data_IF_801606917757
#
_entry.id   IF_801606917757
#
_cell.length_a   1.000
_cell.length_b   1.000
_cell.length_c   1.000
_cell.angle_alpha   90.00
_cell.angle_beta   90.00
_cell.angle_gamma   90.00
#
_symmetry.space_group_name_H-M   'P 1'
#
loop_
_entity.id
_entity.type
_entity.pdbx_description
1 polymer ?
#
# COMPACT_ATOMS: atom_id res chain seq x y z
N UNK A 1 4.52 11.68 9.23
CA UNK A 1 3.60 10.97 8.15
C UNK A 1 3.13 12.33 7.22
N UNK A 2 1.93 12.62 7.92
CA UNK A 2 1.98 14.27 7.78
C UNK A 2 2.75 15.02 6.71
N UNK A 3 3.95 15.07 7.41
CA UNK A 3 5.23 15.96 6.08
C UNK A 3 5.38 15.71 5.22
N UNK A 4 5.39 14.45 4.62
CA UNK A 4 5.16 13.83 3.20
C UNK A 4 3.92 14.39 2.39
N UNK A 5 2.67 13.83 2.85
CA UNK A 5 1.39 14.92 2.26
C UNK A 5 1.07 15.64 2.33
N UNK A 6 1.68 16.85 3.13
CA UNK A 6 2.16 18.12 3.09
C UNK A 6 2.81 18.65 1.81
N UNK A 7 4.23 18.35 1.76
CA UNK A 7 5.08 18.11 0.99
C UNK A 7 4.54 17.86 -1.00
N UNK A 8 4.35 16.84 -0.66
CA UNK A 8 4.05 16.07 -1.56
C UNK A 8 3.04 16.22 -2.40
N UNK A 9 1.58 16.47 -1.88
CA UNK A 9 0.39 16.76 -1.74
C UNK A 9 0.02 17.59 -3.29
N UNK A 10 0.79 18.87 -2.96
CA UNK A 10 0.73 20.14 -4.15
C UNK A 10 0.98 19.82 -5.68
N UNK A 11 1.91 18.63 -5.63
CA UNK A 11 2.42 18.40 -6.75
C UNK A 11 1.53 17.70 -7.61
N UNK A 12 1.03 18.34 -8.61
CA UNK A 12 -0.09 18.07 -9.65
C UNK A 12 0.39 16.88 -10.86
N UNK A 13 1.78 16.95 -10.99
CA UNK A 13 2.21 16.00 -11.93
C UNK A 13 3.15 14.20 -10.99
N UNK A 14 2.63 14.51 -9.96
CA UNK A 14 3.21 13.16 -9.12
C UNK A 14 1.85 12.09 -9.04
N UNK A 15 2.43 10.77 -8.99
CA UNK A 15 1.85 9.98 -8.80
C UNK A 15 2.69 9.42 -7.77
N UNK A 16 2.15 8.69 -6.61
CA UNK A 16 2.20 7.96 -5.16
C UNK A 16 1.90 6.58 -5.09
N UNK A 17 2.69 5.48 -5.11
CA UNK A 17 2.15 4.35 -4.93
C UNK A 17 2.59 3.76 -3.34
N UNK A 18 2.15 3.89 -2.39
CA UNK A 18 1.85 3.41 -0.98
C UNK A 18 1.73 1.76 -1.34
N UNK A 19 2.70 0.96 -1.14
CA UNK A 19 2.34 -0.75 -0.99
C UNK A 19 2.46 -1.15 0.39
N UNK A 20 0.91 -1.95 0.57
CA UNK A 20 1.09 -2.42 1.70
C UNK A 20 2.33 -3.30 2.05
N UNK A 21 2.62 -3.70 3.69
CA UNK A 21 3.68 -4.40 4.15
C UNK A 21 3.50 -5.91 4.62
N UNK A 22 3.92 -7.18 4.44
CA UNK A 22 3.72 -8.12 4.44
C UNK A 22 4.74 -8.78 5.69
N UNK A 23 3.90 -9.23 6.87
CA UNK A 23 4.87 -10.30 8.60
C UNK A 23 5.90 -10.83 7.16
N UNK A 24 7.04 -10.94 8.18
CA UNK A 24 7.57 -12.75 7.77
C UNK A 24 6.66 -13.70 8.66
N UNK A 25 7.04 -14.60 8.34
CA UNK A 25 7.10 -16.01 8.59
C UNK A 25 7.62 -16.56 9.90
N UNK A 26 7.38 -16.36 11.24
CA UNK A 26 8.32 -17.20 11.97
C UNK A 26 8.34 -18.66 11.67
N UNK A 27 9.33 -19.36 12.06
CA UNK A 27 10.06 -20.59 11.63
C UNK A 27 9.86 -21.19 10.18
N UNK A 28 10.22 -20.05 9.92
CA UNK A 28 9.78 -20.09 7.87
C UNK A 28 10.43 -21.52 7.28
N UNK A 29 11.91 -21.95 7.78
CA UNK A 29 12.32 -23.20 7.72
C UNK A 29 11.77 -24.37 7.88
N UNK A 30 10.51 -24.09 8.59
CA UNK A 30 9.66 -25.06 7.85
C UNK A 30 8.47 -24.91 7.95
N UNK A 31 8.53 -24.49 6.71
CA UNK A 31 7.43 -24.15 5.89
C UNK A 31 7.94 -24.18 4.25
N UNK A 32 7.65 -25.46 3.84
CA UNK A 32 8.14 -25.98 2.50
C UNK A 32 7.29 -25.92 1.05
N UNK A 33 5.96 -24.79 1.29
CA UNK A 33 5.03 -24.94 0.34
C UNK A 33 4.13 -23.75 0.78
N UNK A 34 3.53 -22.84 -0.33
CA UNK A 34 2.84 -22.19 -0.23
C UNK A 34 1.35 -22.33 0.60
N UNK A 35 0.69 -21.51 1.22
CA UNK A 35 -0.14 -22.16 1.82
C UNK A 35 -1.83 -22.35 0.76
N UNK A 36 -2.99 -22.79 1.18
CA UNK A 36 -3.51 -23.37 0.14
C UNK A 36 -4.60 -22.36 -0.10
N UNK A 37 -4.76 -21.13 0.82
CA UNK A 37 -5.54 -19.83 0.49
C UNK A 37 -5.47 -18.38 1.40
N UNK A 38 -6.05 -17.61 1.19
CA UNK A 38 -5.83 -16.08 1.93
C UNK A 38 -6.08 -16.68 3.39
N UNK A 39 -7.79 -17.53 3.43
CA UNK A 39 -8.00 -17.90 5.02
C UNK A 39 -7.35 -18.96 5.49
N UNK A 40 -6.53 -19.96 4.83
CA UNK A 40 -5.30 -20.57 5.73
C UNK A 40 -4.66 -20.04 5.67
N UNK A 41 -3.64 -18.77 5.06
CA UNK A 41 -2.74 -18.04 5.55
C UNK A 41 -3.39 -17.29 6.96
N UNK A 42 -4.24 -16.55 6.92
CA UNK A 42 -4.70 -16.02 8.01
C UNK A 42 -4.82 -17.06 9.44
N UNK A 43 -5.43 -17.63 8.98
CA UNK A 43 -5.71 -18.96 10.17
C UNK A 43 -4.46 -19.01 10.70
N UNK A 44 -3.71 -19.57 10.07
CA UNK A 44 -1.79 -20.51 9.91
C UNK A 44 -0.84 -19.45 10.81
N UNK A 45 -1.03 -18.05 10.20
CA UNK A 45 -0.56 -16.85 11.02
C UNK A 45 -1.36 -15.55 12.09
N UNK A 46 -2.34 -16.50 13.24
CA UNK A 46 -2.91 -16.04 14.24
C UNK A 46 -1.72 -15.88 15.41
N UNK A 47 -1.53 -14.94 16.57
CA UNK A 47 -0.80 -15.32 17.95
C UNK A 47 0.83 -15.55 17.73
N UNK A 48 0.69 -14.61 16.53
CA UNK A 48 2.32 -15.11 15.83
C UNK A 48 3.24 -14.20 17.55
N UNK A 49 3.31 -13.14 17.74
CA UNK A 49 4.01 -13.05 19.24
C UNK A 49 3.41 -14.16 20.07
N UNK A 50 2.48 -14.73 20.56
CA UNK A 50 2.64 -15.34 21.40
C UNK A 50 3.59 -16.91 21.27
N UNK A 51 3.11 -17.33 20.03
CA UNK A 51 4.09 -18.73 19.44
C UNK A 51 5.34 -18.28 19.58
N UNK A 52 5.78 -17.32 19.05
CA UNK A 52 7.24 -16.99 18.86
C UNK A 52 7.91 -16.26 20.42
N UNK A 53 7.20 -16.24 21.33
CA UNK A 53 7.28 -16.14 22.53
C UNK A 53 7.68 -17.43 23.29
N UNK A 54 6.70 -18.67 22.89
CA UNK A 54 6.73 -19.85 23.25
C UNK A 54 7.83 -20.79 22.74
N UNK A 55 8.46 -20.43 21.60
CA UNK A 55 9.71 -21.03 21.26
C UNK A 55 11.20 -20.93 22.12
N UNK A 56 11.16 -20.39 22.63
CA UNK A 56 12.28 -20.17 23.67
C UNK A 56 12.22 -19.97 25.34
N UNK A 57 13.09 -20.29 25.59
CA UNK A 57 12.80 -19.69 27.54
C UNK A 57 13.46 -18.66 27.72
N UNK A 58 14.16 -18.34 27.12
CA UNK A 58 15.34 -16.65 27.23
C UNK A 58 14.11 -15.56 27.30
N UNK A 59 14.27 -14.86 28.61
CA UNK A 59 13.40 -13.68 28.93
C UNK A 59 14.57 -12.51 28.28
N UNK A 60 15.41 -12.33 28.03
CA UNK A 60 15.71 -11.48 27.53
C UNK A 60 15.70 -11.42 25.81
N UNK A 61 15.61 -12.21 25.22
CA UNK A 61 14.80 -12.78 23.77
C UNK A 61 13.52 -12.36 23.80
N UNK A 62 12.39 -12.96 24.78
CA UNK A 62 10.90 -12.66 25.13
C UNK A 62 10.77 -11.45 25.03
N UNK A 63 11.58 -10.34 25.36
CA UNK A 63 11.70 -9.31 26.20
C UNK A 63 11.61 -8.18 24.46
N UNK A 64 12.74 -8.30 23.47
CA UNK A 64 12.96 -8.59 22.64
C UNK A 64 11.75 -8.72 21.60
N UNK A 65 11.28 -9.66 21.05
CA UNK A 65 10.12 -10.14 20.47
C UNK A 65 9.00 -9.57 20.82
N UNK A 66 8.67 -8.96 22.37
CA UNK A 66 7.78 -8.78 22.91
C UNK A 66 7.33 -6.81 22.06
N UNK A 67 8.75 -6.45 21.76
CA UNK A 67 8.21 -4.86 21.33
C UNK A 67 8.31 -4.96 19.45
N UNK A 68 8.24 -6.61 19.51
CA UNK A 68 7.49 -6.56 17.76
C UNK A 68 6.38 -6.23 17.29
N UNK A 69 5.99 -5.64 16.81
CA UNK A 69 4.70 -5.39 16.33
C UNK A 69 4.27 -6.28 15.69
N UNK A 70 4.54 -7.85 15.57
CA UNK A 70 4.24 -8.68 14.45
C UNK A 70 2.53 -8.89 14.15
N UNK A 71 1.85 -8.51 14.86
CA UNK A 71 0.36 -8.81 14.58
C UNK A 71 -0.20 -7.06 14.21
N UNK A 72 0.61 -6.34 13.92
CA UNK A 72 0.12 -4.89 13.80
C UNK A 72 0.01 -4.59 11.93
N UNK A 73 0.70 -5.51 11.56
CA UNK A 73 0.84 -5.51 9.91
C UNK A 73 -0.50 -5.19 9.48
N UNK A 74 -1.53 -6.05 9.55
CA UNK A 74 -2.99 -6.11 9.00
C UNK A 74 -3.24 -4.26 9.16
N UNK A 75 -3.01 -3.96 10.75
CA UNK A 75 -4.11 -3.04 11.05
C UNK A 75 -3.19 -1.75 10.49
N UNK A 76 -2.05 -1.68 10.39
CA UNK A 76 -1.03 -0.71 9.46
C UNK A 76 -1.61 -0.40 8.51
N UNK A 77 -1.60 -1.56 7.39
CA UNK A 77 -2.00 -1.91 6.44
C UNK A 77 -3.30 -1.04 6.15
N UNK A 78 -4.76 -1.45 6.66
CA UNK A 78 -5.76 -0.90 6.74
C UNK A 78 -6.03 0.40 7.47
N UNK A 79 -5.49 1.28 8.19
CA UNK A 79 -5.15 2.41 8.24
C UNK A 79 -4.66 2.88 6.96
N UNK A 80 -3.82 2.89 6.50
CA UNK A 80 -3.08 3.00 5.30
C UNK A 80 -3.87 2.97 3.56
N UNK A 81 -4.91 2.01 3.88
CA UNK A 81 -6.32 2.03 2.61
C UNK A 81 -6.65 3.43 3.34
N UNK A 82 -7.43 3.84 4.08
CA UNK A 82 -8.06 4.55 4.51
C UNK A 82 -7.99 6.15 4.62
N UNK A 83 -6.64 5.85 4.58
CA UNK A 83 -5.83 7.26 4.66
C UNK A 83 -5.73 7.95 3.15
N UNK A 84 -5.22 6.86 2.19
CA UNK A 84 -5.01 7.23 0.99
C UNK A 84 -5.81 7.69 0.29
N UNK A 85 -7.14 6.11 0.33
CA UNK A 85 -8.68 6.89 0.16
C UNK A 85 -9.09 8.31 0.27
N UNK A 86 -9.28 8.91 1.70
CA UNK A 86 -9.55 9.67 2.00
C UNK A 86 -8.76 10.89 1.38
N UNK A 87 -7.42 10.87 0.96
CA UNK A 87 -6.41 12.01 0.55
C UNK A 87 -7.38 12.16 -1.27
N UNK A 88 -7.64 10.85 -1.62
CA UNK A 88 -8.59 10.78 -2.65
C UNK A 88 -9.49 11.54 -2.90
N UNK A 89 -10.57 10.72 -2.30
CA UNK A 89 -12.00 11.71 -2.35
C UNK A 89 -11.83 12.86 -2.23
N UNK A 90 -10.58 14.07 -1.10
CA UNK A 90 -10.84 15.09 -0.64
C UNK A 90 -10.02 15.79 -2.33
N UNK A 91 -9.07 14.90 -2.97
CA UNK A 91 -8.77 15.80 -3.92
C UNK A 91 -10.10 15.72 -5.10
N UNK A 92 -10.47 14.52 -5.84
CA UNK A 92 -12.20 14.60 -6.00
C UNK A 92 -13.04 16.06 -5.82
N UNK A 93 -13.13 15.96 -4.73
CA UNK A 93 -14.16 17.44 -3.89
C UNK A 93 -13.30 18.63 -4.44
N UNK A 94 -11.97 18.47 -4.00
CA UNK A 94 -11.43 20.17 -4.99
C UNK A 94 -11.47 20.26 -6.23
N UNK A 95 -11.97 19.23 -6.79
CA UNK A 95 -11.68 19.93 -8.37
C UNK A 95 -13.36 20.78 -8.52
N UNK A 96 -13.30 21.91 -9.33
CA UNK A 96 -14.29 22.58 -9.51
C UNK A 96 -15.62 21.98 -10.49
N UNK A 97 -16.96 21.85 -9.88
CA UNK A 97 -17.87 21.54 -10.09
C UNK A 97 -18.06 22.07 -12.11
N UNK A 98 -18.20 21.26 -13.09
CA UNK A 98 -18.23 21.90 -14.00
C UNK A 98 -18.75 22.99 -14.48
N UNK A 99 -19.57 23.42 -13.73
CA UNK A 99 -20.52 25.01 -14.25
C UNK A 99 -20.69 25.54 -13.23
N UNK A 100 -20.46 26.80 -13.03
CA UNK A 100 -20.87 28.30 -12.37
C UNK A 100 -19.10 28.80 -12.04
N UNK A 101 -18.30 29.16 -13.41
CA UNK A 101 -17.97 30.74 -13.06
C UNK A 101 -18.32 31.63 -13.97
N UNK A 102 -19.59 32.02 -14.02
CA UNK A 102 -19.90 33.35 -14.44
C UNK A 102 -19.08 34.57 -14.56
N UNK A 103 -18.54 35.38 -15.10
CA UNK A 103 -17.40 36.69 -14.71
C UNK A 103 -18.02 37.24 -15.83
N UNK A 104 -18.93 38.57 -15.14
CA UNK A 104 -19.14 39.44 -16.37
C UNK A 104 -17.74 40.79 -16.77
N UNK A 105 -18.21 40.61 -17.94
CA UNK A 105 -16.43 41.57 -18.68
C UNK A 105 -17.03 43.10 -18.37
N UNK A 106 -16.31 43.82 -18.31
CA UNK A 106 -16.85 45.43 -18.44
C UNK A 106 -16.47 46.53 -19.26
N UNK A 107 -16.45 45.04 -20.62
CA UNK A 107 -16.70 46.18 -22.16
C UNK A 107 -17.24 45.00 -23.32
N UNK A 108 -17.98 43.89 -22.60
CA UNK A 108 -18.82 43.14 -23.49
C UNK A 108 -18.42 42.60 -24.58
N UNK A 109 -17.51 42.23 -24.56
CA UNK A 109 -16.60 41.21 -26.14
C UNK A 109 -16.38 40.15 -25.41
N UNK A 110 -17.20 39.41 -26.24
CA UNK A 110 -16.59 37.41 -25.71
C UNK A 110 -15.83 37.21 -25.87
N UNK A 111 -14.25 37.25 -25.47
CA UNK A 111 -13.07 36.51 -25.42
C UNK A 111 -13.19 35.19 -24.55
N UNK A 112 -12.90 34.08 -25.07
CA UNK A 112 -13.29 33.01 -24.14
C UNK A 112 -11.38 32.22 -25.04
N UNK A 113 -10.70 32.95 -23.73
CA UNK A 113 -9.35 32.20 -24.42
C UNK A 113 -9.37 31.10 -23.26
N UNK A 114 -9.61 30.03 -23.67
CA UNK A 114 -9.50 28.76 -23.37
C UNK A 114 -8.58 28.66 -22.17
N UNK A 115 -9.00 28.64 -20.58
CA UNK A 115 -8.28 28.19 -19.34
C UNK A 115 -7.69 26.90 -19.71
N UNK A 116 -6.60 26.88 -19.59
CA UNK A 116 -5.81 25.39 -19.44
C UNK A 116 -6.63 24.81 -18.55
N UNK A 117 -7.11 23.50 -19.14
CA UNK A 117 -7.78 23.15 -17.62
C UNK A 117 -6.87 22.56 -17.27
N UNK A 118 -7.65 23.19 -15.15
CA UNK A 118 -6.55 23.25 -14.31
C UNK A 118 -6.06 21.39 -13.97
N UNK A 119 -5.56 20.81 -14.71
CA UNK A 119 -4.71 19.59 -13.99
C UNK A 119 -5.18 18.70 -12.81
N UNK A 120 -5.92 18.50 -12.73
CA UNK A 120 -6.26 18.04 -11.17
C UNK A 120 -5.58 18.16 -10.38
N UNK A 121 -5.71 19.44 -9.05
CA UNK A 121 -5.13 19.75 -7.54
C UNK A 121 -4.78 18.65 -7.31
N UNK A 122 -3.02 18.70 -7.01
CA UNK A 122 -2.94 17.88 -6.44
C UNK A 122 -2.23 16.46 -6.62
N UNK A 123 -1.31 15.53 -5.94
CA UNK A 123 -0.84 14.44 -6.08
C UNK A 123 -1.80 13.37 -6.75
N UNK A 124 -1.62 12.08 -7.05
CA UNK A 124 -2.37 11.14 -7.11
C UNK A 124 -1.92 10.36 -6.49
N UNK A 125 -2.54 9.56 -5.64
CA UNK A 125 -2.45 8.29 -4.56
C UNK A 125 -2.92 7.04 -4.61
N UNK A 126 -1.77 6.16 -4.71
CA UNK A 126 -2.75 4.69 -4.92
C UNK A 126 -2.20 3.90 -3.41
N UNK A 127 -3.32 3.09 -3.53
CA UNK A 127 -2.49 1.46 -2.40
C UNK A 127 -1.98 0.46 -3.10
N UNK A 128 -1.16 0.10 -3.45
CA UNK A 128 -0.96 -1.32 -3.90
C UNK A 128 -0.58 -2.44 -3.11
N UNK A 129 -1.98 -3.50 -3.20
CA UNK A 129 -2.28 -4.38 -1.82
C UNK A 129 -1.82 -5.10 -2.77
N UNK A 130 -0.40 -5.40 -1.21
CA UNK A 130 0.11 -7.01 -1.64
C UNK A 130 -0.16 -8.22 -0.41
N UNK A 131 -0.80 -7.43 0.30
CA UNK A 131 -0.51 -8.22 1.38
C UNK A 131 -0.84 -9.66 1.50
N UNK A 132 -2.16 -9.94 1.29
CA UNK A 132 -2.99 -11.35 1.16
C UNK A 132 -1.59 -12.37 -0.04
N UNK A 133 -1.24 -11.87 -0.93
CA UNK A 133 -0.55 -12.60 -1.78
C UNK A 133 0.51 -13.02 -1.13
N UNK A 134 1.30 -12.30 -0.10
CA UNK A 134 2.34 -12.66 0.58
C UNK A 134 2.38 -13.02 1.40
N UNK A 135 1.52 -13.24 2.24
CA UNK A 135 1.37 -14.23 3.52
C UNK A 135 0.98 -15.48 3.46
N UNK A 136 0.60 -15.96 1.93
CA UNK A 136 0.65 -16.93 1.47
C UNK A 136 1.72 -18.04 1.04
N UNK A 137 2.62 -16.99 1.28
CA UNK A 137 3.95 -17.68 0.60
C UNK A 137 5.05 -18.17 1.59
N UNK A 138 5.10 -18.44 2.63
CA UNK A 138 5.80 -18.46 4.01
C UNK A 138 6.93 -19.51 3.40
N UNK A 139 7.47 -20.42 1.97
CA UNK A 139 7.82 -21.17 1.77
C UNK A 139 9.11 -20.39 0.94
N UNK A 140 8.97 -18.67 0.64
CA UNK A 140 9.67 -17.76 -0.55
C UNK A 140 10.77 -17.11 0.25
N UNK A 141 11.18 -17.56 2.04
CA UNK A 141 11.63 -16.64 2.56
C UNK A 141 13.43 -16.77 1.82
N UNK A 142 14.38 -15.76 1.95
CA UNK A 142 15.84 -16.11 1.18
C UNK A 142 16.72 -16.71 2.21
N UNK A 143 17.01 -16.57 3.58
CA UNK A 143 17.57 -17.28 4.57
C UNK A 143 16.76 -18.25 5.59
N UNK A 144 15.68 -18.99 5.41
CA UNK A 144 14.76 -19.88 6.45
C UNK A 144 15.27 -20.08 7.62
N UNK A 145 15.08 -19.43 8.85
CA UNK A 145 15.95 -19.78 10.30
C UNK A 145 16.66 -18.70 10.86
N UNK A 146 16.71 -17.67 9.09
CA UNK A 146 17.85 -16.88 9.92
C UNK A 146 17.02 -15.49 9.52
N UNK A 147 16.72 -15.48 8.85
CA UNK A 147 15.96 -14.24 8.18
C UNK A 147 14.16 -14.66 7.30
N UNK A 148 13.44 -14.38 8.20
CA UNK A 148 12.00 -14.05 7.99
C UNK A 148 11.57 -13.23 7.57
N UNK A 149 12.38 -12.35 7.54
CA UNK A 149 11.84 -11.01 6.82
C UNK A 149 12.09 -10.85 4.80
N UNK A 150 13.01 -10.88 4.76
CA UNK A 150 13.69 -11.31 3.37
C UNK A 150 13.15 -12.05 2.43
N UNK A 151 13.34 -12.04 1.05
CA UNK A 151 12.23 -12.96 0.58
C UNK A 151 13.55 -13.60 -0.67
N UNK A 152 14.08 -14.37 -1.00
CA UNK A 152 14.45 -15.20 -2.16
C UNK A 152 13.94 -14.32 -3.65
N UNK A 153 15.43 -14.37 -4.80
CA UNK A 153 14.42 -13.88 -5.86
C UNK A 153 15.25 -15.14 -6.74
N UNK A 154 14.11 -15.33 -7.71
CA UNK A 154 12.65 -14.95 -7.98
C UNK A 154 11.79 -15.08 -7.24
N UNK A 155 10.64 -14.92 -6.58
CA UNK A 155 9.46 -14.84 -6.11
C UNK A 155 8.10 -13.93 -5.29
N UNK A 156 8.32 -13.93 -4.30
CA UNK A 156 7.43 -12.70 -4.09
C UNK A 156 7.37 -11.57 -4.71
N UNK A 157 8.93 -10.90 -4.67
CA UNK A 157 9.22 -9.86 -5.16
C UNK A 157 8.95 -9.22 -6.91
N UNK A 158 8.75 -10.96 -7.58
CA UNK A 158 8.39 -10.69 -8.65
C UNK A 158 7.10 -10.06 -9.38
N UNK A 159 6.21 -11.13 -8.09
CA UNK A 159 4.71 -10.95 -8.60
C UNK A 159 4.38 -9.74 -7.78
N UNK A 160 4.85 -8.87 -6.68
CA UNK A 160 4.89 -7.09 -6.15
C UNK A 160 5.32 -6.26 -7.98
N UNK A 161 6.33 -6.53 -8.64
CA UNK A 161 7.16 -6.04 -9.64
C UNK A 161 5.45 -6.22 -10.77
N UNK A 162 5.02 -7.47 -10.87
CA UNK A 162 4.04 -7.50 -12.06
C UNK A 162 2.64 -7.03 -11.56
N UNK A 163 1.85 -6.92 -10.17
CA UNK A 163 1.23 -6.40 -9.92
C UNK A 163 0.94 -4.65 -10.30
N UNK A 164 2.28 -3.98 -10.03
CA UNK A 164 2.55 -2.65 -10.12
C UNK A 164 2.62 -2.73 -11.75
N UNK A 165 3.31 -3.37 -12.24
CA UNK A 165 3.34 -2.73 -13.71
C UNK A 165 1.36 -3.27 -14.23
N UNK A 166 1.17 -4.27 -14.04
CA UNK A 166 -0.65 -4.04 -14.06
C UNK A 166 -1.23 -2.63 -13.39
N UNK A 167 -1.02 -2.22 -12.46
CA UNK A 167 -1.46 -1.10 -12.27
C UNK A 167 -1.13 0.40 -12.88
N UNK A 168 -0.35 0.34 -13.37
CA UNK A 168 0.64 1.40 -13.71
C UNK A 168 -0.22 1.51 -15.77
N UNK A 169 -0.21 0.03 -16.05
CA UNK A 169 -1.18 0.16 -17.42
C UNK A 169 -2.36 0.29 -17.04
N UNK A 170 -2.94 -0.18 -15.97
CA UNK A 170 -4.81 0.41 -16.10
C UNK A 170 -4.85 1.87 -15.87
N UNK A 171 -3.79 2.30 -15.14
CA UNK A 171 -4.01 4.12 -14.82
C UNK A 171 -4.16 4.63 -16.68
N UNK A 172 -2.06 4.07 -16.91
CA UNK A 172 -2.28 4.87 -18.40
C UNK A 172 -3.20 5.12 -19.69
N UNK A 173 -3.92 3.86 -19.72
CA UNK A 173 -4.89 3.42 -20.85
C UNK A 173 -6.26 3.59 -20.38
N UNK A 174 -6.59 3.90 -18.89
CA UNK A 174 -8.01 4.04 -18.47
C UNK A 174 -8.30 2.74 -18.26
N UNK A 175 -8.96 2.86 -16.52
CA UNK A 175 -9.92 1.05 -16.35
C UNK A 175 -11.23 1.32 -17.14
N UNK A 176 -11.26 0.59 -19.10
CA UNK A 176 -12.54 0.03 -19.56
C UNK A 176 -12.71 -0.63 -18.54
N UNK A 177 -14.06 -0.45 -17.91
CA UNK A 177 -15.05 -1.70 -17.08
C UNK A 177 -16.26 -0.49 -16.29
#
# INVERSE_FOLDING_TARGET
MQLHIDRLGPLNRLTIFFRSTAPGHPSCERRLAPYADGADAREKEKNIPERMMAVTDDEAMKSTRRRWDWDQFAVHNEFWREEIKKLMEGRTKQLPRRDEEAVEAEDGALETRAAIPSRDSGAKWYYLDIYELSLQRPDAHDSPGVDCLHWCMPAVLDEWSRLLYHQLNMIEHGSES
#
